data_IF_542716544248
#
_entry.id   IF_542716544248
#
_cell.length_a   1.000
_cell.length_b   1.000
_cell.length_c   1.000
_cell.angle_alpha   90.00
_cell.angle_beta   90.00
_cell.angle_gamma   90.00
#
_symmetry.space_group_name_H-M   'P 1'
#
loop_
_entity.id
_entity.type
_entity.pdbx_description
1 polymer ?
#
# COMPACT_ATOMS: atom_id res chain seq x y z
N UNK A 1 -20.73 -5.40 -14.00
CA UNK A 1 -20.29 -6.51 -13.93
C UNK A 1 -18.52 -7.12 -14.79
N UNK A 2 -17.70 -7.05 -14.29
CA UNK A 2 -16.52 -7.19 -15.40
C UNK A 2 -16.44 -8.31 -14.92
N UNK A 3 -15.84 -9.33 -16.14
CA UNK A 3 -16.36 -10.99 -16.61
C UNK A 3 -15.28 -11.34 -15.59
N UNK A 4 -15.00 -12.29 -14.51
CA UNK A 4 -13.85 -12.98 -13.99
C UNK A 4 -13.85 -13.73 -14.80
N UNK A 5 -12.18 -13.59 -15.66
CA UNK A 5 -11.66 -14.82 -16.52
C UNK A 5 -11.04 -15.75 -15.29
N UNK A 6 -11.72 -16.80 -16.33
CA UNK A 6 -11.43 -18.62 -15.82
C UNK A 6 -10.25 -18.75 -16.23
N UNK A 7 -9.47 -20.19 -15.81
CA UNK A 7 -8.32 -20.55 -15.89
C UNK A 7 -8.38 -21.12 -17.37
N UNK A 8 -9.24 -21.26 -18.21
CA UNK A 8 -9.46 -21.66 -19.47
C UNK A 8 -8.72 -20.33 -20.20
N UNK A 9 -9.45 -19.07 -19.73
CA UNK A 9 -9.23 -18.16 -20.69
C UNK A 9 -7.81 -17.42 -20.12
N UNK A 10 -7.03 -17.85 -18.95
CA UNK A 10 -5.29 -17.37 -18.62
C UNK A 10 -4.92 -18.35 -19.04
N UNK A 11 -5.14 -20.05 -19.64
CA UNK A 11 -4.42 -21.04 -20.57
C UNK A 11 -4.15 -20.44 -22.25
N UNK A 12 -5.41 -19.72 -22.57
CA UNK A 12 -5.35 -19.31 -23.70
C UNK A 12 -4.45 -17.90 -23.98
N UNK A 13 -4.88 -17.02 -23.39
CA UNK A 13 -4.22 -15.58 -23.23
C UNK A 13 -2.30 -15.81 -23.07
N UNK A 14 -1.94 -17.08 -22.29
CA UNK A 14 -0.65 -17.31 -22.01
C UNK A 14 0.19 -18.15 -23.44
N UNK A 15 -0.75 -18.91 -23.68
CA UNK A 15 -0.55 -19.78 -25.19
C UNK A 15 -0.43 -18.47 -26.54
N UNK A 16 -1.57 -17.44 -26.12
CA UNK A 16 -1.59 -16.28 -27.50
C UNK A 16 -0.40 -15.66 -27.40
N UNK A 17 -0.05 -15.17 -26.08
CA UNK A 17 1.03 -14.42 -25.75
C UNK A 17 2.51 -14.83 -25.92
N UNK A 18 2.49 -16.17 -25.90
CA UNK A 18 3.42 -17.19 -26.47
C UNK A 18 4.11 -17.12 -27.76
N UNK A 19 2.89 -16.56 -28.83
CA UNK A 19 3.50 -16.62 -29.68
C UNK A 19 4.28 -15.48 -30.28
N UNK A 20 4.25 -14.06 -29.81
CA UNK A 20 5.32 -13.25 -29.55
C UNK A 20 6.80 -13.77 -29.53
N UNK A 21 7.07 -14.67 -29.14
CA UNK A 21 8.53 -15.14 -29.16
C UNK A 21 9.13 -16.05 -30.01
N UNK A 22 10.62 -15.55 -31.06
CA UNK A 22 10.95 -16.24 -31.32
C UNK A 22 11.74 -17.31 -31.05
N UNK A 23 11.32 -18.49 -31.10
CA UNK A 23 11.69 -19.60 -30.41
C UNK A 23 12.37 -20.29 -31.83
N UNK A 24 13.92 -20.68 -32.26
CA UNK A 24 14.64 -21.32 -32.95
C UNK A 24 14.35 -23.19 -33.02
N UNK A 25 14.93 -23.00 -33.90
CA UNK A 25 14.71 -25.01 -34.66
C UNK A 25 14.86 -25.78 -33.47
N UNK A 26 16.11 -25.85 -32.36
CA UNK A 26 16.92 -25.94 -31.59
C UNK A 26 16.00 -26.13 -30.21
N UNK A 27 15.52 -24.50 -30.08
CA UNK A 27 14.69 -24.11 -28.62
C UNK A 27 12.78 -24.78 -28.54
N UNK A 28 12.97 -24.57 -27.15
CA UNK A 28 11.11 -25.53 -26.85
C UNK A 28 11.08 -23.97 -26.22
N UNK A 29 10.26 -23.08 -26.41
CA UNK A 29 9.09 -22.87 -25.58
C UNK A 29 8.37 -23.67 -24.40
N UNK A 30 8.81 -23.32 -22.97
CA UNK A 30 7.81 -23.80 -22.05
C UNK A 30 6.91 -22.72 -21.49
N UNK A 31 5.76 -22.76 -21.04
CA UNK A 31 4.85 -22.51 -20.72
C UNK A 31 4.44 -22.44 -19.14
N UNK A 32 4.75 -21.97 -18.07
CA UNK A 32 4.23 -22.58 -16.86
C UNK A 32 3.36 -21.10 -16.14
N UNK A 33 2.19 -21.53 -15.48
CA UNK A 33 1.16 -20.55 -14.90
C UNK A 33 1.81 -20.07 -13.14
N UNK A 34 1.97 -18.89 -13.11
CA UNK A 34 2.40 -19.07 -12.08
C UNK A 34 0.68 -18.49 -11.23
N UNK A 35 0.72 -19.52 -10.22
CA UNK A 35 -0.39 -19.46 -9.48
C UNK A 35 -0.06 -19.58 -7.42
N UNK A 36 -0.41 -19.44 -6.78
CA UNK A 36 -0.56 -19.19 -5.63
C UNK A 36 -1.74 -19.14 -5.16
N UNK A 37 -2.39 -20.23 -4.69
CA UNK A 37 -3.43 -20.37 -3.81
C UNK A 37 -4.44 -20.11 -4.74
N UNK A 38 -4.52 -20.45 -5.74
CA UNK A 38 -5.99 -20.48 -6.67
C UNK A 38 -6.15 -18.85 -7.40
N UNK A 39 -5.01 -18.14 -7.05
CA UNK A 39 -4.82 -16.91 -7.43
C UNK A 39 -4.18 -16.23 -8.85
N UNK A 40 -3.94 -16.47 -9.54
CA UNK A 40 -3.48 -16.24 -10.94
C UNK A 40 -2.64 -15.37 -11.17
N UNK A 41 -1.42 -15.12 -10.78
CA UNK A 41 -0.59 -14.38 -10.77
C UNK A 41 0.20 -13.64 -11.62
N UNK A 42 0.25 -14.65 -13.30
CA UNK A 42 1.14 -14.62 -14.08
C UNK A 42 1.37 -15.91 -14.82
N UNK A 43 2.06 -15.78 -16.02
CA UNK A 43 3.30 -17.02 -16.57
C UNK A 43 4.85 -16.49 -16.49
N UNK A 44 5.66 -17.62 -16.63
CA UNK A 44 6.49 -17.81 -16.66
C UNK A 44 6.82 -18.59 -18.17
N UNK A 45 7.66 -17.72 -18.77
CA UNK A 45 8.21 -18.40 -20.48
C UNK A 45 9.64 -18.50 -20.58
N UNK A 46 10.04 -20.25 -20.88
CA UNK A 46 11.14 -20.19 -20.52
C UNK A 46 11.37 -21.02 -22.15
N UNK A 47 12.50 -20.50 -22.71
CA UNK A 47 13.10 -20.32 -24.11
C UNK A 47 14.39 -21.67 -23.49
N UNK A 48 14.62 -22.77 -24.22
CA UNK A 48 15.64 -24.16 -23.69
C UNK A 48 15.92 -24.14 -24.92
N UNK A 49 16.99 -24.64 -25.34
CA UNK A 49 18.20 -25.84 -26.14
C UNK A 49 16.72 -26.83 -25.46
N UNK A 50 17.01 -27.49 -27.39
CA UNK A 50 16.71 -28.94 -26.79
C UNK A 50 17.81 -29.88 -26.17
N UNK A 51 18.84 -29.77 -26.53
CA UNK A 51 19.89 -30.88 -26.01
C UNK A 51 20.23 -30.79 -24.97
N UNK A 52 19.82 -29.26 -24.26
CA UNK A 52 20.05 -29.12 -22.77
C UNK A 52 19.23 -28.99 -21.84
N UNK A 53 17.83 -29.90 -22.14
CA UNK A 53 16.57 -30.22 -21.35
C UNK A 53 17.25 -31.17 -20.63
N UNK A 54 17.33 -30.51 -18.83
CA UNK A 54 17.27 -31.39 -18.19
C UNK A 54 15.67 -31.83 -18.30
N UNK A 55 16.21 -32.50 -17.25
CA UNK A 55 14.43 -33.64 -17.55
C UNK A 55 13.45 -33.42 -16.67
N UNK A 56 13.04 -32.10 -16.98
CA UNK A 56 12.33 -30.87 -16.31
C UNK A 56 10.86 -31.40 -17.02
N UNK A 57 10.28 -32.54 -15.94
CA UNK A 57 8.78 -32.67 -16.37
C UNK A 57 7.87 -31.48 -15.11
N UNK A 58 6.55 -31.80 -16.33
CA UNK A 58 5.72 -30.57 -15.38
C UNK A 58 5.19 -30.47 -13.75
N UNK A 59 5.50 -32.01 -13.29
CA UNK A 59 6.00 -31.42 -11.86
C UNK A 59 6.93 -30.66 -11.22
N UNK A 60 8.17 -30.88 -12.06
CA UNK A 60 9.11 -29.96 -11.37
C UNK A 60 8.53 -28.10 -11.85
N UNK A 61 8.68 -27.81 -12.89
CA UNK A 61 7.68 -26.59 -13.74
C UNK A 61 6.83 -26.33 -12.68
N UNK A 62 5.82 -27.18 -11.91
CA UNK A 62 4.90 -26.28 -11.56
C UNK A 62 5.38 -25.84 -10.11
N UNK A 63 6.37 -26.83 -9.44
CA UNK A 63 6.46 -26.54 -7.64
C UNK A 63 7.67 -25.46 -8.41
N UNK A 64 8.87 -25.03 -9.32
CA UNK A 64 9.43 -23.93 -9.76
C UNK A 64 8.07 -22.56 -9.55
N UNK A 65 7.02 -23.01 -10.45
CA UNK A 65 6.06 -21.69 -10.72
C UNK A 65 5.47 -21.65 -9.08
N UNK A 66 5.28 -22.45 -8.32
CA UNK A 66 4.62 -22.00 -6.83
C UNK A 66 5.97 -21.77 -6.01
N UNK A 67 7.51 -21.97 -6.11
CA UNK A 67 7.96 -21.09 -5.54
C UNK A 67 8.27 -19.60 -5.49
N UNK A 68 8.65 -19.24 -7.26
CA UNK A 68 8.22 -18.58 -7.75
C UNK A 68 7.46 -17.52 -7.59
N UNK A 69 5.98 -17.55 -7.52
CA UNK A 69 5.27 -17.00 -7.27
C UNK A 69 4.92 -16.44 -5.25
N UNK A 70 4.83 -17.85 -5.08
CA UNK A 70 5.37 -17.51 -3.30
C UNK A 70 6.33 -16.34 -3.53
N UNK A 71 7.53 -16.45 -3.35
CA UNK A 71 8.49 -15.24 -3.53
C UNK A 71 8.36 -13.87 -4.16
N UNK A 72 7.38 -14.05 -5.44
CA UNK A 72 6.71 -12.72 -5.34
C UNK A 72 5.96 -12.16 -5.00
N UNK A 73 4.89 -12.81 -4.26
CA UNK A 73 3.44 -12.55 -3.28
C UNK A 73 4.39 -12.08 -1.94
N UNK A 74 5.28 -12.53 -1.72
CA UNK A 74 6.17 -12.30 -0.40
C UNK A 74 7.03 -10.89 -0.71
N UNK A 75 7.45 -10.72 -1.56
CA UNK A 75 8.64 -8.84 -1.81
C UNK A 75 7.32 -8.55 -1.87
N UNK A 76 6.35 -8.71 -2.65
CA UNK A 76 5.09 -7.26 -2.95
C UNK A 76 4.55 -7.13 -1.49
N UNK A 77 3.94 -8.09 -0.31
CA UNK A 77 3.43 -8.02 1.00
C UNK A 77 4.89 -6.96 1.69
N UNK A 78 6.02 -7.65 1.80
CA UNK A 78 7.04 -6.71 2.24
C UNK A 78 7.09 -5.41 2.16
N UNK A 79 6.66 -4.86 0.51
CA UNK A 79 7.00 -3.45 0.04
C UNK A 79 5.67 -3.11 0.82
N UNK A 80 4.26 -3.64 0.50
CA UNK A 80 3.29 -2.72 1.41
C UNK A 80 3.24 -2.50 2.64
N UNK A 81 3.98 -3.42 3.20
CA UNK A 81 4.07 -3.26 4.89
C UNK A 81 5.15 -1.88 5.01
N UNK A 82 6.19 -2.16 4.43
CA UNK A 82 7.47 -0.70 4.36
C UNK A 82 6.70 0.37 4.28
N UNK A 83 5.75 0.36 2.87
CA UNK A 83 4.81 1.51 2.51
C UNK A 83 4.17 1.84 3.64
N UNK A 84 3.71 1.05 4.18
CA UNK A 84 2.45 1.54 5.60
C UNK A 84 3.36 2.23 6.76
N UNK A 85 4.82 1.67 7.59
CA UNK A 85 5.48 1.79 8.00
C UNK A 85 5.99 3.01 8.32
N UNK A 86 6.68 3.37 6.77
CA UNK A 86 6.91 5.00 6.09
C UNK A 86 6.04 6.00 6.44
N UNK A 87 4.44 5.28 5.92
CA UNK A 87 3.08 6.29 6.32
C UNK A 87 3.14 6.42 7.65
N UNK A 88 3.11 5.72 8.38
CA UNK A 88 3.18 5.61 9.82
C UNK A 88 3.39 6.33 10.34
N UNK A 89 5.09 6.53 10.54
CA UNK A 89 5.91 7.35 11.15
C UNK A 89 6.13 8.60 10.30
N UNK A 90 5.95 9.51 9.00
CA UNK A 90 4.94 10.30 8.75
C UNK A 90 4.11 11.17 9.48
N UNK A 91 3.18 10.58 9.63
CA UNK A 91 1.90 10.66 10.44
C UNK A 91 2.41 10.98 11.86
N UNK A 92 3.07 10.15 12.43
CA UNK A 92 3.59 10.00 14.06
C UNK A 92 4.19 11.80 14.37
N UNK A 93 5.60 11.91 12.97
CA UNK A 93 5.96 13.21 12.94
C UNK A 93 4.94 14.47 13.37
N UNK A 94 4.08 14.29 11.91
CA UNK A 94 2.84 15.50 11.98
C UNK A 94 2.32 15.08 13.07
N UNK A 95 1.94 14.48 13.86
CA UNK A 95 0.79 14.57 15.27
C UNK A 95 1.76 14.96 16.06
N UNK A 96 3.20 15.31 16.39
CA UNK A 96 3.60 15.39 17.59
C UNK A 96 4.17 17.40 17.21
N UNK A 97 4.15 17.16 15.61
CA UNK A 97 3.99 18.80 15.50
C UNK A 97 2.84 19.54 15.88
N UNK A 98 1.88 18.82 15.31
CA UNK A 98 0.63 19.45 15.78
C UNK A 98 0.44 19.51 17.18
N UNK A 99 0.60 18.93 17.85
CA UNK A 99 0.61 18.58 19.37
C UNK A 99 1.59 19.69 20.20
N UNK A 100 2.69 20.14 19.32
CA UNK A 100 3.60 21.15 20.36
C UNK A 100 2.83 22.69 19.22
N UNK A 101 2.24 22.83 18.51
CA UNK A 101 1.49 24.01 18.04
C UNK A 101 0.00 24.36 18.99
N UNK A 102 -0.65 23.34 19.70
CA UNK A 102 -1.49 23.60 20.30
C UNK A 102 -0.65 24.05 21.61
N UNK A 103 -1.47 25.26 22.19
CA UNK A 103 -1.17 25.56 23.44
C UNK A 103 -1.27 24.58 24.96
N UNK A 104 0.13 24.78 24.92
CA UNK A 104 0.65 23.80 26.42
C UNK A 104 -0.11 24.42 27.65
N UNK A 105 0.01 25.40 28.04
CA UNK A 105 -0.41 25.95 29.00
C UNK A 105 -1.67 26.89 28.95
N UNK A 106 -2.98 26.82 29.57
CA UNK A 106 -3.37 28.33 29.14
C UNK A 106 -2.87 29.18 30.44
N UNK A 107 -2.25 30.40 30.51
CA UNK A 107 -2.91 31.24 31.39
C UNK A 107 -4.09 31.79 31.87
N UNK A 108 -3.94 31.82 33.67
CA UNK A 108 -5.37 32.60 34.04
C UNK A 108 -5.44 33.93 33.78
N UNK A 109 -6.35 33.90 33.19
CA UNK A 109 -7.66 35.22 32.98
C UNK A 109 -8.15 35.42 34.61
N UNK A 110 -8.14 36.36 35.17
CA UNK A 110 -9.18 37.05 36.20
C UNK A 110 -10.60 36.99 35.70
N UNK A 111 -11.54 36.07 36.00
CA UNK A 111 -12.76 36.25 36.12
C UNK A 111 -13.18 34.68 34.92
N UNK A 112 -12.01 34.43 34.84
CA UNK A 112 -12.62 33.07 33.16
C UNK A 112 -11.56 32.27 33.42
N UNK A 113 -12.58 30.78 33.53
CA UNK A 113 -11.72 29.49 33.47
C UNK A 113 -11.98 28.98 32.53
N UNK A 114 -10.75 28.46 31.98
CA UNK A 114 -10.74 27.91 30.44
C UNK A 114 -10.12 26.47 30.65
N UNK A 115 -10.61 25.53 29.98
CA UNK A 115 -10.25 24.10 29.65
C UNK A 115 -10.10 23.55 28.47
N UNK A 116 -9.06 23.02 28.27
CA UNK A 116 -8.39 22.35 26.40
C UNK A 116 -8.54 21.46 26.53
N UNK A 117 -9.71 20.71 25.53
CA UNK A 117 -9.43 19.25 24.99
C UNK A 117 -9.32 19.42 23.16
N UNK A 118 -8.35 18.14 23.30
CA UNK A 118 -8.31 18.05 21.61
C UNK A 118 -7.75 16.81 20.97
N UNK A 119 -8.60 16.18 20.22
CA UNK A 119 -8.62 14.94 20.24
C UNK A 119 -8.73 14.50 18.61
N UNK A 120 -7.59 14.44 17.97
CA UNK A 120 -8.22 14.08 16.43
C UNK A 120 -8.40 12.82 16.00
N UNK A 121 -9.86 12.88 14.80
CA UNK A 121 -10.39 11.61 14.45
C UNK A 121 -9.66 10.77 13.92
N UNK A 122 -8.53 11.29 13.19
CA UNK A 122 -7.39 10.14 12.62
C UNK A 122 -6.09 10.03 13.74
N UNK A 123 -5.14 9.97 12.97
CA UNK A 123 -3.66 10.40 13.45
C UNK A 123 -3.20 11.62 13.56
N UNK A 124 -4.12 12.87 12.14
CA UNK A 124 -4.04 14.08 12.71
C UNK A 124 -4.96 14.36 12.55
N UNK A 125 -5.36 15.53 13.02
CA UNK A 125 -6.65 16.64 12.93
C UNK A 125 -6.83 17.56 11.65
N UNK A 126 -7.67 18.01 11.07
CA UNK A 126 -7.98 19.72 10.39
C UNK A 126 -7.93 20.51 11.60
N UNK A 127 -8.22 20.58 12.65
CA UNK A 127 -9.09 21.16 13.58
C UNK A 127 -7.39 22.18 14.25
N UNK A 128 -7.58 23.39 14.48
CA UNK A 128 -6.56 24.02 15.87
C UNK A 128 -7.04 24.67 16.41
N UNK A 129 -6.35 25.32 17.68
CA UNK A 129 -6.55 26.10 18.23
C UNK A 129 -5.48 27.06 18.94
N UNK A 130 -5.11 28.35 19.21
CA UNK A 130 -4.57 29.28 19.63
C UNK A 130 -5.32 30.43 19.81
N UNK A 131 -4.74 30.91 21.41
CA UNK A 131 -5.27 31.93 22.43
C UNK A 131 -3.59 32.70 22.69
N UNK A 132 -4.37 34.13 23.31
CA UNK A 132 -3.56 35.54 23.50
C UNK A 132 -4.20 36.17 24.21
N UNK A 133 -3.28 36.95 24.98
CA UNK A 133 -4.40 38.10 26.17
C UNK A 133 -3.56 39.77 25.17
N UNK A 134 -4.35 40.47 24.64
CA UNK A 134 -4.41 41.68 23.99
C UNK A 134 -4.29 42.33 24.96
N UNK A 135 -3.65 43.79 25.08
CA UNK A 135 -3.58 45.13 25.86
C UNK A 135 -4.88 45.25 26.09
N UNK A 136 -4.80 45.46 28.15
CA UNK A 136 -6.13 45.39 28.60
C UNK A 136 -6.92 44.40 28.81
N UNK A 137 -6.51 43.44 29.33
CA UNK A 137 -7.14 42.08 29.53
C UNK A 137 -8.18 41.65 28.57
N UNK A 138 -8.13 41.75 27.67
CA UNK A 138 -8.83 41.17 26.48
C UNK A 138 -8.42 40.04 26.11
N UNK A 139 -8.71 39.29 26.26
CA UNK A 139 -8.78 37.53 25.46
C UNK A 139 -9.17 37.11 23.92
N UNK A 140 -8.29 36.60 23.73
CA UNK A 140 -8.73 36.45 22.35
C UNK A 140 -8.13 34.72 21.98
N UNK A 141 -9.12 34.00 21.45
CA UNK A 141 -9.41 32.82 21.30
C UNK A 141 -9.36 32.63 18.85
N UNK A 142 -8.31 32.82 18.68
CA UNK A 142 -8.60 32.27 16.97
C UNK A 142 -8.83 30.40 17.32
N UNK A 143 -9.72 30.10 16.16
CA UNK A 143 -9.91 28.90 16.41
C UNK A 143 -10.22 28.95 15.04
N UNK A 144 -9.47 27.70 14.46
CA UNK A 144 -9.66 27.15 12.62
C UNK A 144 -9.82 26.20 12.81
N UNK A 145 -11.31 25.80 12.40
CA UNK A 145 -12.25 24.34 11.68
C UNK A 145 -11.57 24.28 10.81
N UNK A 146 -11.21 23.32 9.99
CA UNK A 146 -11.27 22.63 8.67
C UNK A 146 -12.15 21.78 8.98
N UNK A 147 -13.19 21.72 7.48
CA UNK A 147 -14.05 20.96 7.54
C UNK A 147 -13.18 19.95 7.12
N UNK A 148 -13.53 18.51 7.62
CA UNK A 148 -12.96 17.63 7.64
C UNK A 148 -12.84 16.46 6.17
N UNK A 149 -11.65 17.41 5.35
CA UNK A 149 -11.61 16.30 4.16
C UNK A 149 -10.55 15.24 5.02
N UNK A 150 -11.24 14.15 5.53
CA UNK A 150 -10.74 12.92 5.78
C UNK A 150 -10.13 12.71 4.87
N UNK A 151 -8.99 12.31 4.42
CA UNK A 151 -8.48 11.39 3.11
C UNK A 151 -9.36 9.80 3.57
N UNK A 152 -10.66 9.62 3.12
CA UNK A 152 -11.04 8.30 2.91
C UNK A 152 -9.97 7.00 1.69
N UNK A 153 -9.17 6.51 2.39
CA UNK A 153 -8.97 5.62 1.52
C UNK A 153 -9.69 4.29 2.04
N UNK A 154 -11.05 4.11 1.00
CA UNK A 154 -11.31 2.34 1.37
C UNK A 154 -10.15 1.42 1.29
N UNK A 155 -10.12 0.96 2.02
CA UNK A 155 -9.32 -0.26 2.21
C UNK A 155 -9.72 -1.19 1.58
#
# INVERSE_FOLDING_TARGET
>A
MLKKFGRADYERIYQELGKGFTVLKEEKLIISPLSVNHEEMGVIYIIEDRDKMIDIDEEMMSALGIQIGTAIKNARAYYELLSKERISQELAVASRIQNRILPEDIHSVDGLQIAKYFKPAKEIGGDYYDYGILRDNIFSLPLQMSVGKGFLQHF
#
